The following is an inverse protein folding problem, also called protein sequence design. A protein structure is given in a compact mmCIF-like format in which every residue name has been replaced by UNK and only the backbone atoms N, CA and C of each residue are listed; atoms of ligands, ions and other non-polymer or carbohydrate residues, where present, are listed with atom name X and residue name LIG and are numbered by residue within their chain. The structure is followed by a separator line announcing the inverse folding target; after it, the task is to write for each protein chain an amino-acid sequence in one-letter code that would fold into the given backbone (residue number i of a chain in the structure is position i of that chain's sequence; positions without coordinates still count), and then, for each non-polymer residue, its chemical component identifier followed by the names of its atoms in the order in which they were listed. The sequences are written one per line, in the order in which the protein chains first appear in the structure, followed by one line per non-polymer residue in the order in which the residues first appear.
data_IF_280819762102
#
_entry.id   IF_280819762102
#
_cell.length_a   1.000
_cell.length_b   1.000
_cell.length_c   1.000
_cell.angle_alpha   90.00
_cell.angle_beta   90.00
_cell.angle_gamma   90.00
#
_symmetry.space_group_name_H-M   'P 1'
#
loop_
_entity.id
_entity.type
_entity.pdbx_description
1 polymer ?
#
# COMPACT_ATOMS: atom_id res chain seq x y z
N UNK A 1 9.73 -23.67 31.39
CA UNK A 1 10.40 -23.73 29.88
C UNK A 1 10.19 -22.62 28.90
N UNK A 2 11.16 -22.29 28.73
CA UNK A 2 11.23 -21.18 28.16
C UNK A 2 11.75 -21.73 26.68
N UNK A 3 9.90 -22.00 25.90
CA UNK A 3 10.13 -22.51 24.43
C UNK A 3 10.31 -20.98 23.15
N UNK A 4 11.69 -21.64 22.93
CA UNK A 4 12.17 -20.67 21.55
C UNK A 4 10.46 -20.04 20.91
N UNK A 5 9.74 -19.15 21.37
CA UNK A 5 8.87 -18.28 20.88
C UNK A 5 9.08 -17.65 19.54
N UNK A 6 10.78 -17.13 19.30
CA UNK A 6 11.28 -16.30 18.63
C UNK A 6 11.88 -16.47 16.98
N UNK A 7 11.58 -18.07 16.88
CA UNK A 7 11.63 -18.23 15.65
C UNK A 7 11.45 -17.95 14.54
N UNK A 8 11.67 -16.63 14.20
CA UNK A 8 10.67 -15.98 12.56
C UNK A 8 10.83 -17.23 11.62
N UNK A 9 9.71 -17.73 11.21
CA UNK A 9 10.02 -18.64 10.22
C UNK A 9 10.24 -17.93 8.53
N UNK A 10 10.76 -18.60 7.47
CA UNK A 10 10.67 -17.86 6.22
C UNK A 10 8.93 -17.96 5.67
N UNK A 11 7.85 -18.54 6.27
CA UNK A 11 6.76 -18.44 5.98
C UNK A 11 6.15 -17.16 6.99
N UNK A 12 6.69 -17.32 7.92
CA UNK A 12 6.28 -15.05 8.59
C UNK A 12 6.45 -13.88 8.11
N UNK A 13 7.96 -13.88 7.19
CA UNK A 13 8.34 -13.15 6.68
C UNK A 13 8.10 -12.76 5.40
N UNK A 14 7.76 -14.21 4.73
CA UNK A 14 6.43 -13.98 3.27
C UNK A 14 5.05 -13.68 3.61
N UNK A 15 4.37 -13.93 4.66
CA UNK A 15 3.37 -13.45 5.07
C UNK A 15 3.18 -11.92 5.10
N UNK A 16 4.13 -11.68 5.88
CA UNK A 16 4.75 -10.24 6.28
C UNK A 16 4.11 -9.25 5.17
N UNK A 17 5.22 -9.78 3.63
CA UNK A 17 5.22 -8.58 2.97
C UNK A 17 3.81 -8.34 1.90
N UNK A 18 2.71 -9.73 2.30
CA UNK A 18 1.56 -9.87 1.51
C UNK A 18 0.75 -8.33 2.09
N UNK A 19 0.46 -7.30 3.15
CA UNK A 19 -0.08 -6.97 3.76
C UNK A 19 0.33 -5.63 3.12
N UNK A 20 1.84 -5.80 2.57
CA UNK A 20 2.34 -4.36 1.87
C UNK A 20 1.69 -3.96 0.69
N UNK A 21 1.00 -4.94 -0.04
CA UNK A 21 0.46 -5.09 -1.56
C UNK A 21 -0.73 -4.00 -1.48
N UNK A 22 -1.11 -4.13 -0.54
CA UNK A 22 -2.41 -3.29 -0.03
C UNK A 22 -2.15 -1.44 0.04
N UNK A 23 -1.19 -0.96 0.95
CA UNK A 23 -1.02 0.09 0.14
C UNK A 23 -0.31 0.74 -0.75
N UNK A 24 0.50 -0.37 -1.58
CA UNK A 24 1.57 -0.02 -2.62
C UNK A 24 0.38 0.28 -3.76
N UNK A 25 -0.53 -0.68 -3.82
CA UNK A 25 -1.64 -0.45 -5.02
C UNK A 25 -2.64 1.06 -4.90
N UNK A 26 -2.76 1.26 -3.47
CA UNK A 26 -3.31 2.43 -2.93
C UNK A 26 -2.64 4.01 -3.56
N UNK A 27 -1.46 4.01 -3.05
CA UNK A 27 -0.03 4.77 -3.56
C UNK A 27 -0.25 4.65 -5.23
N UNK A 28 0.42 3.41 -6.00
CA UNK A 28 -0.02 3.75 -7.13
C UNK A 28 -1.09 3.90 -7.94
N UNK A 29 -2.24 3.65 -7.54
CA UNK A 29 -3.60 4.49 -7.88
C UNK A 29 -3.61 6.00 -7.21
N UNK A 30 -3.23 6.55 -6.67
CA UNK A 30 -3.41 7.99 -6.48
C UNK A 30 -2.37 9.18 -7.06
N UNK A 31 -0.82 8.07 -7.09
CA UNK A 31 -0.10 9.09 -7.63
C UNK A 31 0.86 8.87 -8.96
N UNK A 32 0.56 7.07 -9.26
CA UNK A 32 1.34 6.62 -9.89
C UNK A 32 0.91 7.31 -11.38
N UNK A 33 -0.17 7.93 -11.88
CA UNK A 33 -0.13 8.07 -13.23
C UNK A 33 0.09 9.36 -13.18
N UNK A 34 0.13 10.23 -12.73
CA UNK A 34 0.88 11.75 -12.67
C UNK A 34 2.21 11.31 -13.04
N UNK A 35 2.69 10.34 -11.98
CA UNK A 35 4.50 10.54 -11.53
C UNK A 35 4.87 9.74 -12.38
N UNK A 36 4.52 8.38 -12.80
CA UNK A 36 5.33 7.92 -13.90
C UNK A 36 5.93 7.96 -15.34
N UNK A 37 4.87 8.90 -16.14
CA UNK A 37 5.12 9.70 -16.96
C UNK A 37 6.34 10.09 -17.21
N UNK A 38 6.89 10.66 -16.10
CA UNK A 38 8.14 11.42 -15.99
C UNK A 38 9.20 10.50 -15.88
N UNK A 39 9.39 9.23 -15.69
CA UNK A 39 10.40 8.32 -15.56
C UNK A 39 10.68 7.84 -16.77
N UNK A 40 11.96 7.09 -16.73
CA UNK A 40 13.15 6.90 -18.09
C UNK A 40 11.99 5.62 -18.45
N UNK A 41 11.42 5.23 -19.83
CA UNK A 41 11.08 4.62 -20.63
C UNK A 41 11.08 3.21 -20.11
N UNK A 42 12.49 2.46 -19.78
CA UNK A 42 12.35 1.22 -19.27
C UNK A 42 11.78 0.97 -18.10
N UNK A 43 11.55 2.01 -16.77
CA UNK A 43 10.82 1.55 -15.97
C UNK A 43 9.48 1.54 -16.02
N UNK A 44 9.02 2.92 -16.65
CA UNK A 44 7.84 2.70 -17.14
C UNK A 44 7.11 1.44 -17.62
N UNK A 45 7.85 0.87 -18.58
CA UNK A 45 7.28 -0.52 -19.71
C UNK A 45 6.87 -1.44 -18.35
N UNK A 46 7.93 -1.73 -17.85
CA UNK A 46 7.76 -2.57 -16.64
C UNK A 46 7.08 -2.81 -15.70
N UNK A 47 6.40 -1.72 -15.12
CA UNK A 47 5.44 -0.41 -14.75
C UNK A 47 4.19 -1.26 -15.41
N UNK A 48 4.23 -0.84 -16.68
CA UNK A 48 2.85 -1.06 -17.66
C UNK A 48 3.01 -2.49 -17.92
N UNK A 49 3.78 -3.58 -18.01
CA UNK A 49 3.53 -5.06 -18.16
C UNK A 49 3.03 -5.52 -17.03
N UNK A 50 3.94 -5.15 -15.60
CA UNK A 50 3.47 -6.10 -14.40
C UNK A 50 2.67 -5.54 -13.25
N UNK A 51 2.71 -4.46 -13.35
CA UNK A 51 1.92 -3.46 -12.36
C UNK A 51 0.58 -2.66 -12.64
N UNK A 52 0.43 -2.09 -13.50
CA UNK A 52 -0.19 -1.86 -14.11
C UNK A 52 -2.15 -2.29 -14.24
N UNK A 53 -1.86 -3.65 -14.70
CA UNK A 53 -3.20 -4.68 -14.77
C UNK A 53 -3.44 -4.84 -13.59
N UNK A 54 -2.40 -5.00 -12.55
CA UNK A 54 -3.21 -5.15 -11.08
C UNK A 54 -3.76 -3.68 -10.50
N UNK A 55 -3.78 -2.47 -10.57
CA UNK A 55 -3.79 -1.36 -10.55
C UNK A 55 -5.15 -1.22 -11.13
N UNK A 56 -5.06 -1.09 -12.39
CA UNK A 56 -6.54 -1.20 -13.03
C UNK A 56 -7.65 -2.15 -12.62
N UNK A 57 -6.99 -3.81 -12.21
CA UNK A 57 -7.98 -4.22 -11.63
C UNK A 57 -8.61 -3.60 -9.84
N UNK A 58 -7.84 -3.20 -9.14
CA UNK A 58 -8.14 -2.67 -7.77
C UNK A 58 -8.91 -1.24 -8.12
N UNK A 59 -8.46 -0.40 -9.10
CA UNK A 59 -9.22 1.03 -9.72
C UNK A 59 -10.81 0.27 -9.86
N UNK A 60 -10.87 -0.62 -10.61
CA UNK A 60 -12.21 -1.18 -11.06
C UNK A 60 -13.42 -1.99 -10.08
N UNK A 61 -12.83 -1.96 -8.73
CA UNK A 61 -13.28 -3.00 -7.90
C UNK A 61 -12.74 -1.87 -6.44
N UNK A 62 -13.12 -0.71 -6.02
CA UNK A 62 -13.20 -0.25 -5.20
C UNK A 62 -13.58 -0.77 -3.57
N UNK A 63 -14.04 -1.87 -3.97
CA UNK A 63 -14.58 -2.55 -2.65
C UNK A 63 -13.47 -3.96 -1.97
N UNK A 64 -12.50 -4.13 -2.78
CA UNK A 64 -11.87 -5.07 -2.43
C UNK A 64 -10.46 -4.29 -1.61
N UNK A 65 -10.10 -3.14 -1.66
CA UNK A 65 -9.42 -2.05 -0.79
C UNK A 65 -9.79 -2.21 0.82
N UNK A 66 -10.93 -2.21 0.36
CA UNK A 66 -12.02 -1.83 1.93
C UNK A 66 -12.21 -3.32 2.24
N UNK A 67 -12.81 -4.48 1.55
CA UNK A 67 -12.92 -5.91 2.29
C UNK A 67 -11.15 -6.76 2.50
N UNK A 68 -10.25 -6.35 2.17
CA UNK A 68 -9.07 -6.59 2.47
C UNK A 68 -8.86 -6.05 3.52
N UNK A 69 -8.74 -4.43 4.10
CA UNK A 69 -8.70 -4.20 5.16
C UNK A 69 -9.43 -4.59 6.11
N UNK A 70 -10.78 -4.79 6.06
CA UNK A 70 -11.07 -5.60 7.38
C UNK A 70 -10.63 -6.67 7.30
N UNK A 71 -10.11 -7.76 6.42
CA UNK A 71 -9.93 -9.36 6.22
C UNK A 71 -8.50 -9.07 7.20
N UNK A 72 -7.42 -8.07 6.62
CA UNK A 72 -6.23 -8.04 7.27
C UNK A 72 -6.26 -7.63 8.97
N UNK A 73 -7.37 -6.29 9.05
CA UNK A 73 -7.68 -6.44 10.93
C UNK A 73 -7.99 -7.57 11.30
N UNK A 74 -8.72 -7.93 10.69
CA UNK A 74 -9.80 -8.74 11.72
C UNK A 74 -8.71 -10.22 11.91
N UNK A 75 -7.48 -10.59 10.72
CA UNK A 75 -6.90 -11.89 10.93
C UNK A 75 -5.68 -11.43 11.61
N UNK A 76 -5.22 -10.09 11.83
CA UNK A 76 -3.99 -10.05 12.35
C UNK A 76 -3.67 -9.09 13.72
N UNK A 77 -5.10 -8.50 13.47
CA UNK A 77 -4.73 -6.73 14.23
C UNK A 77 -5.78 -6.88 15.51
N UNK A 78 -6.40 -8.05 15.36
CA UNK A 78 -7.41 -8.09 16.51
C UNK A 78 -7.05 -8.78 17.74
N UNK A 79 -7.01 -8.32 18.84
CA UNK A 79 -6.81 -9.07 20.24
C UNK A 79 -6.95 -10.63 20.25
N UNK A 80 -8.23 -10.91 20.14
CA UNK A 80 -8.78 -12.04 19.94
C UNK A 80 -8.77 -12.62 18.19
N UNK A 81 -7.52 -12.59 17.57
CA UNK A 81 -7.72 -12.80 16.46
C UNK A 81 -7.85 -14.28 16.29
N UNK A 82 -8.04 -14.99 15.06
CA UNK A 82 -7.98 -16.35 15.04
C UNK A 82 -6.80 -17.10 14.59
N UNK A 83 -5.47 -16.06 14.20
CA UNK A 83 -3.87 -16.57 13.84
C UNK A 83 -3.46 -16.53 15.23
N UNK A 84 -2.59 -17.56 15.62
CA UNK A 84 -1.54 -17.71 16.77
C UNK A 84 -0.34 -16.27 17.22
N UNK A 85 -0.54 -16.23 18.38
CA UNK A 85 0.27 -14.52 18.27
C UNK A 85 1.76 -14.66 17.81
N UNK A 86 1.59 -13.54 16.83
CA UNK A 86 2.89 -13.61 16.33
C UNK A 86 3.25 -11.99 16.10
N UNK A 87 4.16 -11.60 16.95
CA UNK A 87 4.49 -10.25 17.17
C UNK A 87 4.85 -9.38 16.07
N UNK A 88 5.46 -9.97 15.39
CA UNK A 88 6.46 -9.78 14.02
C UNK A 88 5.17 -9.30 12.98
N UNK A 89 4.67 -10.81 12.48
CA UNK A 89 3.25 -10.34 11.32
C UNK A 89 2.47 -9.27 11.74
N UNK A 90 1.80 -8.88 13.00
CA UNK A 90 1.21 -8.32 13.68
C UNK A 90 1.55 -6.68 13.36
N UNK A 91 3.12 -6.56 13.64
CA UNK A 91 3.78 -5.21 13.68
C UNK A 91 3.23 -4.68 12.37
N UNK A 92 4.10 -5.94 11.25
CA UNK A 92 3.93 -5.30 9.61
C UNK A 92 2.62 -4.94 9.32
N UNK A 93 1.54 -6.01 9.78
CA UNK A 93 -0.15 -5.51 9.03
C UNK A 93 0.18 -4.05 9.86
N UNK A 94 -0.39 -3.82 11.17
CA UNK A 94 -0.31 -2.54 11.71
C UNK A 94 0.28 -1.28 10.61
N UNK A 95 1.65 -1.33 10.77
CA UNK A 95 2.40 -0.53 9.46
C UNK A 95 2.02 -0.82 8.25
N UNK A 96 1.76 -1.76 7.44
CA UNK A 96 0.82 -1.96 6.06
C UNK A 96 -0.80 -0.78 6.17
N UNK A 97 -1.04 -1.28 7.24
CA UNK A 97 -2.68 -0.70 7.50
C UNK A 97 -2.37 0.87 7.84
N UNK A 98 -1.48 1.24 8.24
CA UNK A 98 -0.99 2.60 9.05
C UNK A 98 -0.78 3.25 7.52
N UNK A 99 -0.21 2.77 6.44
CA UNK A 99 0.51 3.09 5.69
C UNK A 99 -0.73 3.05 4.49
N UNK A 100 -1.58 2.17 4.15
CA UNK A 100 -2.73 2.57 3.60
C UNK A 100 -3.90 3.93 3.82
N UNK A 101 -3.90 3.92 5.11
CA UNK A 101 -4.87 5.14 5.91
C UNK A 101 -3.96 6.45 5.47
N UNK A 102 -2.83 6.28 5.38
CA UNK A 102 -2.09 7.45 5.27
C UNK A 102 -2.10 8.12 3.54
N UNK A 103 -1.76 7.21 2.69
CA UNK A 103 -1.86 7.28 1.61
C UNK A 103 -3.57 7.69 1.09
N UNK A 104 -4.52 6.73 1.58
CA UNK A 104 -5.43 6.91 1.23
C UNK A 104 -6.34 8.46 0.93
N UNK A 105 -5.65 9.16 2.47
CA UNK A 105 -6.12 10.37 3.10
C UNK A 105 -5.39 11.01 2.31
N UNK A 106 -4.14 11.01 2.04
CA UNK A 106 -2.92 12.08 1.24
C UNK A 106 -3.92 12.16 -0.46
N UNK A 107 -4.04 10.62 -0.71
CA UNK A 107 -4.40 11.12 -1.96
C UNK A 107 -5.69 11.77 -2.28
N UNK A 108 -6.48 11.29 -1.25
CA UNK A 108 -7.97 12.59 -1.50
C UNK A 108 -7.76 13.15 -1.06
N UNK A 109 -6.98 14.42 -0.50
CA UNK A 109 -6.52 15.66 -0.08
C UNK A 109 -6.25 16.04 -1.61
N UNK A 110 -5.03 15.59 -2.14
CA UNK A 110 -4.52 15.73 -3.83
C UNK A 110 -5.48 15.72 -4.74
N UNK A 111 -6.36 15.36 -4.67
CA UNK A 111 -7.43 15.10 -5.63
C UNK A 111 -8.57 16.36 -5.82
N UNK A 112 -8.94 16.48 -3.99
CA UNK A 112 -9.60 17.86 -3.82
C UNK A 112 -8.86 18.51 -4.31
N UNK A 113 -8.06 19.04 -4.43
CA UNK A 113 -7.30 20.46 -4.39
C UNK A 113 -6.60 20.58 -6.63
N UNK A 114 -7.08 22.14 -6.53
CA UNK A 114 -7.69 22.60 -7.71
C UNK A 114 -6.51 22.26 -8.76
N UNK A 115 -7.20 21.42 -9.69
CA UNK A 115 -5.86 20.65 -11.44
C UNK A 115 -5.47 21.91 -11.79
N UNK A 116 -5.31 23.03 -11.49
CA UNK A 116 -4.02 24.24 -11.84
C UNK A 116 -3.05 23.55 -10.58
N UNK A 117 -3.12 23.58 -9.33
CA UNK A 117 -2.41 23.17 -8.63
C UNK A 117 -1.44 21.81 -8.72
N UNK A 118 -2.29 20.76 -8.96
CA UNK A 118 -2.30 19.36 -8.87
C UNK A 118 -0.98 19.12 -10.51
N UNK A 119 -1.10 20.06 -11.45
CA UNK A 119 -0.27 20.02 -12.71
C UNK A 119 0.96 20.96 -12.65
N UNK A 120 1.20 22.14 -11.63
CA UNK A 120 2.07 22.91 -11.04
C UNK A 120 3.30 21.83 -10.95
N UNK A 121 4.61 22.56 -10.93
CA UNK A 121 5.95 22.01 -10.45
C UNK A 121 5.43 22.14 -8.58
N UNK A 122 5.02 22.76 -8.05
CA UNK A 122 4.56 22.41 -6.75
C UNK A 122 3.97 21.02 -6.51
N UNK A 123 3.13 21.04 -7.30
CA UNK A 123 2.00 19.84 -6.88
C UNK A 123 2.65 18.38 -7.73
N UNK A 124 3.49 18.62 -8.97
CA UNK A 124 4.13 17.40 -9.20
C UNK A 124 5.20 16.89 -7.90
N UNK A 125 5.67 17.99 -7.20
CA UNK A 125 6.62 17.92 -6.23
C UNK A 125 6.17 17.24 -4.19
N UNK A 126 5.38 17.57 -5.06
CA UNK A 126 4.16 16.79 -3.30
C UNK A 126 4.04 15.51 -3.82
N UNK A 127 3.68 15.35 -5.32
CA UNK A 127 2.90 14.18 -5.41
C UNK A 127 3.91 13.51 -5.52
N UNK A 128 5.66 14.03 -5.77
CA UNK A 128 7.19 12.62 -5.96
C UNK A 128 7.33 12.39 -4.29
N UNK A 129 6.97 13.32 -3.90
CA UNK A 129 7.09 13.27 -2.31
C UNK A 129 6.34 12.30 -1.80
N UNK A 130 5.06 12.44 -1.55
CA UNK A 130 4.04 11.42 -1.80
C UNK A 130 4.09 10.31 -2.03
N UNK A 131 4.72 9.93 -3.00
CA UNK A 131 4.89 8.44 -3.89
C UNK A 131 6.07 7.44 -3.06
N UNK A 132 6.73 8.38 -2.38
CA UNK A 132 7.96 8.18 -1.45
C UNK A 132 7.36 7.19 -0.31
N UNK A 133 6.11 7.35 0.28
CA UNK A 133 5.41 6.68 1.33
C UNK A 133 4.84 5.59 0.75
N UNK A 134 4.79 4.99 -0.59
CA UNK A 134 4.22 3.96 -1.40
C UNK A 134 5.36 2.59 -1.21
#
# INVERSE_FOLDING_TARGET
MTTDQNNITILDRCSSVLPYWLPLLEGLQNFGQQILPDYPFSIMNLYKKTLMPLVIFYVTHPALAFVTFFVLYYLFVRAKSPVPDRPFIRFNVLQSILLFLINSLLGAIFRALPIEFRVSVYGLMLCNTLFWFV
#
